data_IF_636466598173
#
_entry.id   IF_636466598173
#
_cell.length_a   1.000
_cell.length_b   1.000
_cell.length_c   1.000
_cell.angle_alpha   90.00
_cell.angle_beta   90.00
_cell.angle_gamma   90.00
#
_symmetry.space_group_name_H-M   'P 1'
#
loop_
_entity.id
_entity.type
_entity.pdbx_description
1 polymer ?
#
# COMPACT_ATOMS: atom_id res chain seq x y z
N UNK A 1 -11.17 10.92 19.54
CA UNK A 1 -10.52 10.07 20.82
C UNK A 1 -9.09 10.80 20.21
N UNK A 2 -8.47 10.78 21.34
CA UNK A 2 -7.05 11.31 21.37
C UNK A 2 -5.88 9.81 20.88
N UNK A 3 -5.71 10.02 20.24
CA UNK A 3 -4.49 8.80 20.33
C UNK A 3 -3.17 9.64 20.98
N UNK A 4 -3.06 8.06 22.09
CA UNK A 4 -2.15 8.21 22.88
C UNK A 4 -0.62 8.63 22.03
N UNK A 5 0.26 9.07 22.98
CA UNK A 5 0.92 9.54 21.34
C UNK A 5 2.43 8.61 21.60
N UNK A 6 2.54 7.66 20.58
CA UNK A 6 3.30 6.30 20.83
C UNK A 6 4.81 6.60 21.22
N UNK A 7 5.55 5.62 22.33
CA UNK A 7 7.00 6.13 22.59
C UNK A 7 7.92 6.12 21.88
N UNK A 8 8.66 7.35 22.14
CA UNK A 8 10.03 6.97 21.07
C UNK A 8 11.10 6.44 21.88
N UNK A 9 11.78 5.60 20.88
CA UNK A 9 12.82 4.10 21.22
C UNK A 9 13.37 4.39 20.06
N UNK A 10 14.96 5.07 20.07
CA UNK A 10 15.56 5.00 18.69
C UNK A 10 16.30 3.51 18.36
N UNK A 11 16.14 2.63 19.23
CA UNK A 11 16.64 1.42 18.92
C UNK A 11 15.33 0.37 18.51
N UNK A 12 14.34 1.18 18.07
CA UNK A 12 12.65 0.47 17.14
C UNK A 12 12.45 1.36 16.23
N UNK A 13 13.38 0.83 15.34
CA UNK A 13 13.35 1.24 14.00
C UNK A 13 11.63 1.49 13.70
N UNK A 14 10.51 2.06 13.25
CA UNK A 14 9.26 1.69 13.05
C UNK A 14 8.91 1.65 11.46
N UNK A 15 8.01 0.26 11.20
CA UNK A 15 7.94 0.14 9.86
C UNK A 15 7.54 1.31 8.84
N UNK A 16 6.95 2.64 9.13
CA UNK A 16 6.24 3.82 8.45
C UNK A 16 7.95 4.27 8.54
N UNK A 17 8.67 4.11 8.62
CA UNK A 17 9.75 5.07 8.11
C UNK A 17 10.56 4.62 7.47
N UNK A 18 10.63 3.36 7.33
CA UNK A 18 11.15 2.97 5.70
C UNK A 18 10.54 3.62 4.39
N UNK A 19 9.54 3.73 4.36
CA UNK A 19 9.03 4.67 2.71
C UNK A 19 9.31 5.95 2.60
N UNK A 20 9.61 6.05 1.18
CA UNK A 20 9.95 7.14 1.14
C UNK A 20 8.97 8.41 -0.31
N UNK A 21 8.93 9.04 0.04
CA UNK A 21 7.52 9.08 -1.29
C UNK A 21 8.21 10.26 -2.26
N UNK A 22 9.90 10.07 -2.42
CA UNK A 22 10.61 11.09 -3.27
C UNK A 22 11.64 9.88 -4.26
N UNK A 23 11.63 8.92 -4.12
CA UNK A 23 12.17 8.10 -4.84
C UNK A 23 11.80 7.56 -6.17
N UNK A 24 12.31 7.49 -7.17
CA UNK A 24 12.03 7.02 -8.23
C UNK A 24 11.79 5.48 -8.68
N UNK A 25 12.43 5.01 -7.90
CA UNK A 25 12.70 3.87 -8.14
C UNK A 25 12.65 2.74 -6.78
N UNK A 26 12.40 1.35 -6.18
CA UNK A 26 12.51 1.03 -4.86
C UNK A 26 12.32 -0.68 -5.62
N UNK A 27 13.34 -1.53 -4.21
CA UNK A 27 12.59 -2.83 -4.07
C UNK A 27 11.08 -3.07 -4.02
N UNK A 28 10.52 -2.34 -3.06
CA UNK A 28 9.09 -2.66 -2.70
C UNK A 28 8.63 -1.33 -2.36
N UNK A 29 7.28 -0.93 -3.86
CA UNK A 29 6.75 -0.32 -3.55
C UNK A 29 5.09 -0.50 -3.02
N UNK A 30 4.73 0.54 -1.65
CA UNK A 30 3.62 0.01 -1.66
C UNK A 30 1.99 1.49 -2.10
N UNK A 31 0.75 1.16 -2.37
CA UNK A 31 -0.08 1.67 -3.34
C UNK A 31 -1.43 1.41 -3.07
N UNK A 32 -2.01 2.20 -2.53
CA UNK A 32 -3.87 2.02 -2.44
C UNK A 32 -4.31 2.27 -3.15
N UNK A 33 -5.70 1.13 -3.20
CA UNK A 33 -6.74 1.14 -4.10
C UNK A 33 -8.17 0.94 -3.10
N UNK A 34 -8.77 2.20 -3.11
CA UNK A 34 -9.40 2.22 -1.60
C UNK A 34 -11.06 1.83 -2.52
N UNK A 35 -10.97 1.43 -3.41
CA UNK A 35 -12.14 0.40 -3.73
C UNK A 35 -13.19 0.16 -2.60
N UNK A 36 -14.80 0.19 -3.02
CA UNK A 36 -15.59 0.02 -1.94
C UNK A 36 -17.04 -0.09 -2.41
N UNK A 37 -17.26 0.72 -3.45
CA UNK A 37 -18.85 1.00 -3.82
C UNK A 37 -19.32 -0.55 -4.53
N UNK A 38 -18.93 -1.35 -4.89
CA UNK A 38 -18.80 -2.66 -5.63
C UNK A 38 -19.23 -3.51 -4.13
N UNK A 39 -18.52 -3.75 -3.45
CA UNK A 39 -19.15 -4.74 -1.79
C UNK A 39 -21.14 -4.52 -1.67
N UNK A 40 -21.18 -5.95 -1.62
CA UNK A 40 -22.73 -6.23 -1.26
C UNK A 40 -23.16 -5.10 0.12
N UNK A 41 -22.38 -5.55 1.02
CA UNK A 41 -22.56 -4.56 2.45
C UNK A 41 -21.97 -2.98 2.58
N UNK A 42 -23.05 -2.33 2.88
CA UNK A 42 -21.90 -1.20 3.47
C UNK A 42 -20.49 -1.44 4.09
N UNK A 43 -19.90 -0.68 3.58
CA UNK A 43 -18.39 -0.83 4.13
C UNK A 43 -17.61 0.50 3.78
N UNK A 44 -16.44 0.63 5.10
CA UNK A 44 -15.74 1.62 5.05
C UNK A 44 -14.64 0.89 4.69
N UNK A 45 -14.34 -0.18 3.54
CA UNK A 45 -12.82 -0.57 3.17
C UNK A 45 -12.38 0.19 2.15
N UNK A 46 -12.51 1.62 2.01
CA UNK A 46 -11.78 2.63 1.31
C UNK A 46 -11.17 3.52 2.65
N UNK A 47 -11.28 3.02 3.88
CA UNK A 47 -10.42 3.50 5.10
C UNK A 47 -9.26 2.93 5.28
N UNK A 48 -8.99 1.38 4.48
CA UNK A 48 -7.93 0.22 5.08
C UNK A 48 -6.85 1.08 4.36
N UNK A 49 -6.61 1.56 3.60
CA UNK A 49 -5.05 1.74 3.08
C UNK A 49 -4.43 3.22 3.95
N UNK A 50 -5.42 4.01 4.28
CA UNK A 50 -4.69 5.04 5.49
C UNK A 50 -4.81 4.28 7.15
N UNK A 51 -5.85 3.25 7.36
CA UNK A 51 -5.41 2.69 8.65
C UNK A 51 -4.13 1.67 8.81
N UNK A 52 -3.74 0.92 7.42
CA UNK A 52 -2.42 -0.02 7.55
C UNK A 52 -1.24 1.08 7.60
N UNK A 53 -1.22 2.29 7.15
CA UNK A 53 -0.54 2.90 6.91
C UNK A 53 0.41 3.82 8.43
N UNK A 54 -1.23 4.09 8.78
CA UNK A 54 -1.30 4.70 10.27
C UNK A 54 -0.39 3.69 11.35
N UNK A 55 -1.06 2.13 10.89
CA UNK A 55 -0.54 0.94 11.61
C UNK A 55 0.69 0.30 11.73
N UNK A 56 1.31 0.47 10.50
CA UNK A 56 2.73 0.51 10.59
C UNK A 56 3.84 1.38 11.69
N UNK A 57 3.45 2.44 12.10
CA UNK A 57 4.27 3.44 13.05
C UNK A 57 4.02 2.06 14.01
N UNK A 58 3.38 1.12 14.94
CA UNK A 58 3.85 0.51 15.81
C UNK A 58 3.95 -0.97 15.58
N UNK A 59 4.68 -1.52 14.28
CA UNK A 59 5.74 -2.77 14.56
C UNK A 59 7.21 -2.05 13.99
N UNK A 60 7.85 -2.99 14.24
CA UNK A 60 9.06 -2.92 14.11
C UNK A 60 9.49 -3.40 12.33
N UNK A 61 10.81 -3.26 12.08
CA UNK A 61 11.33 -3.38 10.80
C UNK A 61 11.96 -5.11 10.90
N UNK A 62 12.43 -5.41 12.34
CA UNK A 62 12.78 -6.63 12.45
C UNK A 62 11.34 -7.42 12.69
N UNK A 63 11.21 -8.83 12.22
CA UNK A 63 10.87 -10.09 12.63
C UNK A 63 11.87 -11.25 12.96
N UNK A 64 11.43 -10.98 14.89
CA UNK A 64 12.13 -12.38 15.31
C UNK A 64 11.60 -14.07 14.94
N UNK A 65 10.52 -14.39 14.32
CA UNK A 65 10.30 -15.19 14.12
C UNK A 65 10.95 -16.19 12.90
N UNK A 66 11.17 -15.03 11.75
CA UNK A 66 12.13 -15.46 10.69
C UNK A 66 13.15 -15.15 11.03
N UNK A 67 13.73 -13.75 11.67
CA UNK A 67 15.36 -13.79 12.05
C UNK A 67 15.32 -12.95 10.33
N UNK A 68 14.70 -11.83 10.34
CA UNK A 68 14.83 -10.82 8.88
C UNK A 68 14.26 -9.56 9.59
N UNK A 69 15.38 -8.66 9.13
CA UNK A 69 15.09 -7.46 9.24
C UNK A 69 14.96 -6.89 8.01
N UNK A 70 13.86 -5.76 7.82
CA UNK A 70 13.36 -5.18 6.68
C UNK A 70 14.13 -4.06 6.31
N UNK A 71 14.92 -3.60 7.05
CA UNK A 71 16.37 -2.72 6.85
C UNK A 71 17.27 -2.99 5.64
N UNK A 72 17.60 -2.36 4.64
CA UNK A 72 18.40 -2.47 4.10
C UNK A 72 17.78 -2.19 2.58
N UNK A 73 16.30 -2.89 2.75
CA UNK A 73 15.91 -2.54 1.29
C UNK A 73 14.93 -1.14 1.00
N UNK A 74 14.73 -0.84 -0.24
CA UNK A 74 14.74 0.47 -0.49
C UNK A 74 12.70 0.20 -0.77
N UNK A 75 12.00 1.17 -0.10
CA UNK A 75 10.50 1.61 0.07
C UNK A 75 10.43 3.00 0.20
N UNK A 76 8.63 2.56 -1.18
CA UNK A 76 8.29 3.67 -1.78
C UNK A 76 6.71 3.84 -1.46
N UNK A 77 6.55 4.52 -1.07
CA UNK A 77 4.96 5.00 -1.06
C UNK A 77 4.77 5.56 -1.95
N UNK A 78 3.44 5.17 -3.16
CA UNK A 78 2.90 5.52 -3.71
C UNK A 78 1.69 6.64 -4.07
N UNK A 79 1.04 6.36 -2.50
CA UNK A 79 0.31 7.36 -2.19
C UNK A 79 -1.18 6.40 -2.40
N UNK A 80 -2.09 6.79 -2.42
CA UNK A 80 -3.73 6.86 -3.09
C UNK A 80 -4.18 6.88 -4.41
N UNK A 81 -4.65 6.32 -4.94
CA UNK A 81 -5.48 6.03 -6.25
C UNK A 81 -7.28 6.91 -5.95
N UNK A 82 -7.06 8.24 -5.88
CA UNK A 82 -8.43 8.92 -5.95
C UNK A 82 -9.43 8.11 -6.93
N UNK A 83 -10.73 7.82 -6.30
CA UNK A 83 -11.70 7.40 -6.98
C UNK A 83 -11.82 5.98 -7.75
N UNK A 84 -11.02 4.94 -7.09
CA UNK A 84 -10.83 3.52 -7.67
C UNK A 84 -11.93 3.27 -8.56
N UNK A 85 -12.99 2.97 -8.02
CA UNK A 85 -14.28 2.20 -8.45
C UNK A 85 -15.13 2.88 -9.90
N UNK A 86 -15.87 1.69 -10.47
CA UNK A 86 -16.13 1.80 -11.53
C UNK A 86 -15.33 1.87 -12.70
N UNK A 87 -15.83 2.60 -13.77
CA UNK A 87 -14.79 2.09 -15.67
C UNK A 87 -14.15 3.17 -15.69
N UNK A 88 -14.24 4.36 -14.78
CA UNK A 88 -13.35 5.29 -14.98
C UNK A 88 -12.39 5.28 -13.63
N UNK A 89 -12.54 4.72 -12.81
CA UNK A 89 -11.84 4.16 -11.81
C UNK A 89 -10.88 3.29 -12.26
N UNK A 90 -11.29 2.15 -12.88
CA UNK A 90 -10.28 1.03 -13.84
C UNK A 90 -9.17 1.84 -14.53
N UNK A 91 -9.64 3.01 -15.30
CA UNK A 91 -8.98 3.60 -15.53
C UNK A 91 -7.69 4.10 -15.10
N UNK A 92 -7.70 4.60 -13.56
CA UNK A 92 -7.04 5.57 -13.05
C UNK A 92 -6.16 4.78 -12.46
N UNK A 93 -6.34 3.28 -12.07
CA UNK A 93 -6.10 2.03 -11.70
C UNK A 93 -4.80 1.68 -12.71
N UNK A 94 -5.39 1.59 -13.82
CA UNK A 94 -4.48 1.23 -14.80
C UNK A 94 -3.25 2.06 -15.47
N UNK A 95 -3.72 3.51 -14.92
CA UNK A 95 -2.62 4.61 -15.46
C UNK A 95 -1.68 3.85 -14.23
N UNK A 96 -2.14 4.13 -13.25
CA UNK A 96 -1.31 4.31 -12.02
C UNK A 96 -0.31 3.08 -12.09
N UNK A 97 -0.51 1.77 -12.38
CA UNK A 97 0.00 0.46 -11.96
C UNK A 97 0.56 0.46 -13.45
N UNK A 98 0.48 1.00 -15.09
CA UNK A 98 1.15 0.70 -15.80
C UNK A 98 2.79 0.83 -16.36
N UNK A 99 3.19 1.41 -15.15
CA UNK A 99 4.78 1.31 -15.03
C UNK A 99 5.26 0.88 -13.57
N UNK A 100 4.84 0.33 -13.00
CA UNK A 100 4.81 0.09 -11.69
C UNK A 100 6.17 -0.69 -11.41
N UNK A 101 6.25 -1.65 -11.98
CA UNK A 101 6.56 -3.11 -12.27
C UNK A 101 8.10 -2.93 -13.16
N UNK A 102 8.50 -1.97 -14.20
CA UNK A 102 9.72 -1.61 -14.23
C UNK A 102 10.78 -0.63 -13.28
N UNK A 103 9.93 0.06 -12.38
CA UNK A 103 10.50 1.12 -11.60
C UNK A 103 10.74 -0.27 -10.25
N UNK A 104 9.92 -0.85 -10.01
CA UNK A 104 9.91 -1.87 -8.79
C UNK A 104 9.95 -3.52 -8.63
N UNK A 105 10.48 -3.74 -7.66
CA UNK A 105 10.48 -5.18 -7.62
C UNK A 105 9.57 -6.27 -7.30
N UNK A 106 8.84 -5.34 -6.58
CA UNK A 106 7.63 -6.09 -5.48
C UNK A 106 6.73 -4.68 -5.09
N UNK A 107 5.26 -4.98 -5.79
CA UNK A 107 3.99 -4.19 -5.39
C UNK A 107 3.55 -4.81 -4.56
N UNK A 108 3.12 -4.24 -3.58
CA UNK A 108 2.51 -4.39 -2.62
C UNK A 108 1.14 -3.31 -2.56
N UNK A 109 -0.26 -3.64 -3.07
CA UNK A 109 -1.78 -3.02 -3.43
C UNK A 109 -2.17 -3.49 -1.96
N UNK A 110 -2.74 -1.90 -1.40
CA UNK A 110 -3.65 -1.83 -0.19
C UNK A 110 -4.92 -1.89 -0.65
N UNK A 111 -5.91 -2.51 -0.89
CA UNK A 111 -7.10 -2.54 -1.24
C UNK A 111 -8.15 -1.84 -0.36
N UNK A 112 -9.47 -1.18 -0.88
CA UNK A 112 -10.62 -2.13 0.06
C UNK A 112 -11.21 -3.09 -0.05
N UNK A 113 -12.46 -3.16 -0.92
CA UNK A 113 -13.13 -4.22 -0.91
C UNK A 113 -12.36 -5.36 -2.17
N UNK A 114 -12.90 -6.85 -2.44
CA UNK A 114 -11.87 -7.63 -3.01
C UNK A 114 -12.01 -7.31 -4.21
N UNK A 115 -12.75 -6.44 -4.92
CA UNK A 115 -12.58 -6.19 -6.76
C UNK A 115 -11.20 -5.87 -6.93
N UNK A 116 -10.28 -4.90 -6.17
CA UNK A 116 -8.78 -4.55 -6.00
C UNK A 116 -8.26 -5.57 -7.12
N UNK A 117 -8.28 -6.79 -6.08
CA UNK A 117 -7.44 -8.34 -7.18
C UNK A 117 -7.90 -8.37 -8.67
N UNK A 118 -8.69 -7.66 -9.11
CA UNK A 118 -9.10 -7.85 -10.64
C UNK A 118 -8.63 -6.63 -11.33
N UNK A 119 -9.13 -5.15 -10.58
CA UNK A 119 -8.55 -4.32 -11.60
C UNK A 119 -7.13 -4.01 -10.99
N UNK A 120 -6.65 -4.35 -10.21
CA UNK A 120 -4.87 -4.26 -10.29
C UNK A 120 -4.21 -5.61 -10.67
N UNK A 121 -4.44 -6.76 -11.04
CA UNK A 121 -4.33 -7.66 -11.75
C UNK A 121 -4.25 -7.86 -12.97
N UNK A 122 -5.39 -6.93 -13.62
CA UNK A 122 -5.29 -6.89 -15.43
C UNK A 122 -5.10 -5.54 -15.79
N UNK A 123 -4.63 -4.67 -14.58
CA UNK A 123 -3.56 -3.27 -14.60
C UNK A 123 -2.16 -3.92 -15.13
N UNK A 124 -1.56 -4.81 -14.52
CA UNK A 124 -0.07 -5.50 -14.50
C UNK A 124 -0.32 -6.42 -15.69
N UNK A 125 -1.51 -7.71 -15.89
CA UNK A 125 -1.00 -8.19 -17.05
C UNK A 125 -2.26 -7.79 -17.64
N UNK A 126 -1.92 -7.57 -19.28
CA UNK A 126 -3.01 -6.97 -19.28
C UNK A 126 -3.91 -8.16 -20.93
N UNK A 127 -3.22 -9.15 -20.62
CA UNK A 127 -3.79 -10.43 -21.17
C UNK A 127 -4.60 -11.40 -20.58
N UNK A 128 -5.07 -10.68 -19.34
CA UNK A 128 -5.98 -11.77 -18.35
C UNK A 128 -7.35 -11.45 -18.92
#
# INVERSE_FOLDING_TARGET
MSSASLPNDPLWVRANTLFSTDNEHADIALIGIPAHESSISPTQAHLTPQAVRSALARYSTFSTSSSVDLQGNSFIDLGDIASPDGVEGLKRVNNALSRVLLNNQLLIALGGDNSITYSAASSLWRDL
#
